data_IF_087062361336
#
_entry.id   IF_087062361336
#
_cell.length_a   1.000
_cell.length_b   1.000
_cell.length_c   1.000
_cell.angle_alpha   90.00
_cell.angle_beta   90.00
_cell.angle_gamma   90.00
#
_symmetry.space_group_name_H-M   'P 1'
#
loop_
_entity.id
_entity.type
_entity.pdbx_description
1 polymer ?
#
# COMPACT_ATOMS: atom_id res chain seq x y z
N UNK A 1 4.47 14.04 28.26
CA UNK A 1 4.97 12.71 27.31
C UNK A 1 6.75 13.02 27.80
N UNK A 2 7.17 11.68 28.49
CA UNK A 2 8.40 11.60 28.92
C UNK A 2 9.10 10.87 27.92
N UNK A 3 10.49 10.66 27.20
CA UNK A 3 10.55 10.19 26.22
C UNK A 3 11.32 10.82 25.14
N UNK A 4 12.01 9.93 24.37
CA UNK A 4 12.74 10.32 22.80
C UNK A 4 12.64 9.32 22.00
N UNK A 5 12.49 10.36 20.67
CA UNK A 5 12.27 9.30 19.18
C UNK A 5 13.82 9.31 18.52
N UNK A 6 14.07 8.16 18.45
CA UNK A 6 15.20 8.40 17.01
C UNK A 6 14.89 8.33 15.72
N UNK A 7 15.21 9.55 15.37
CA UNK A 7 15.95 9.96 13.89
C UNK A 7 17.13 9.90 13.15
N UNK A 8 16.97 9.13 12.32
CA UNK A 8 17.83 8.29 11.63
C UNK A 8 18.42 9.76 10.46
N UNK A 9 20.10 9.59 10.27
CA UNK A 9 20.32 10.64 9.55
C UNK A 9 20.13 10.48 7.92
N UNK A 10 19.81 9.51 7.57
CA UNK A 10 19.28 8.94 6.19
C UNK A 10 17.70 10.08 5.80
N UNK A 11 17.23 10.40 6.82
CA UNK A 11 16.00 11.17 6.83
C UNK A 11 16.11 12.84 5.64
N UNK A 12 17.54 12.87 5.82
CA UNK A 12 18.50 14.15 5.00
C UNK A 12 18.25 13.96 3.83
N UNK A 13 18.39 12.95 3.43
CA UNK A 13 18.43 12.05 2.00
C UNK A 13 16.74 11.84 1.47
N UNK A 14 16.03 11.75 2.36
CA UNK A 14 14.69 11.62 1.28
C UNK A 14 13.85 12.68 1.09
N UNK A 15 13.01 12.08 0.26
CA UNK A 15 12.23 12.69 -0.29
C UNK A 15 11.30 14.03 0.49
N UNK A 16 11.44 13.59 1.73
CA UNK A 16 10.12 14.81 2.79
C UNK A 16 11.18 15.73 3.08
N UNK A 17 12.80 15.37 3.03
CA UNK A 17 13.31 16.59 2.98
C UNK A 17 13.58 17.70 2.67
N UNK A 18 13.23 17.06 1.14
CA UNK A 18 13.36 18.11 0.34
C UNK A 18 11.82 18.83 -0.25
N UNK A 19 10.85 18.04 0.05
CA UNK A 19 9.47 18.79 0.41
C UNK A 19 9.16 19.99 1.08
N UNK A 20 8.42 21.72 0.92
CA UNK A 20 8.59 22.42 1.90
C UNK A 20 8.57 22.10 3.43
N UNK A 21 8.61 22.68 4.55
CA UNK A 21 8.80 22.56 6.00
C UNK A 21 8.10 22.12 6.39
N UNK A 22 6.41 22.25 5.78
CA UNK A 22 5.55 21.89 6.35
C UNK A 22 5.14 20.31 6.38
N UNK A 23 5.59 20.40 5.20
CA UNK A 23 5.68 18.11 4.93
C UNK A 23 6.59 17.70 5.96
N UNK A 24 7.99 18.07 6.27
CA UNK A 24 8.34 17.53 7.33
C UNK A 24 7.76 17.34 8.49
N UNK A 25 7.40 18.94 9.10
CA UNK A 25 6.93 19.36 10.37
C UNK A 25 5.58 18.48 10.78
N UNK A 26 4.73 18.08 9.54
CA UNK A 26 3.69 17.13 10.04
C UNK A 26 3.58 15.61 9.81
N UNK A 27 4.81 15.55 9.77
CA UNK A 27 5.88 14.40 9.70
C UNK A 27 6.34 13.61 10.94
N UNK A 28 7.23 14.85 11.31
CA UNK A 28 7.40 14.85 13.03
C UNK A 28 6.86 14.94 13.52
N UNK A 29 5.74 15.41 13.79
CA UNK A 29 4.48 15.57 14.25
C UNK A 29 3.79 14.32 15.00
N UNK A 30 3.20 13.84 13.94
CA UNK A 30 3.11 12.07 13.82
C UNK A 30 3.95 11.42 14.32
N UNK A 31 5.47 11.25 13.93
CA UNK A 31 6.00 10.67 15.08
C UNK A 31 6.41 10.27 16.37
N UNK A 32 6.04 11.91 16.70
CA UNK A 32 5.54 11.65 18.37
C UNK A 32 4.30 11.50 18.78
N UNK A 33 3.21 11.44 17.72
CA UNK A 33 1.47 11.21 18.62
C UNK A 33 1.77 9.94 18.21
N UNK A 34 2.19 9.14 17.51
CA UNK A 34 1.74 7.37 17.53
C UNK A 34 2.23 6.70 18.74
N UNK A 35 0.97 5.74 18.97
CA UNK A 35 1.29 5.18 20.27
C UNK A 35 2.68 4.11 20.09
N UNK A 36 3.11 4.35 21.75
CA UNK A 36 4.44 3.77 21.87
C UNK A 36 4.01 2.33 22.81
N UNK A 37 2.69 2.10 22.93
CA UNK A 37 2.15 0.72 23.59
C UNK A 37 0.64 1.13 22.91
N UNK A 38 0.24 -0.50 23.10
CA UNK A 38 -1.20 -0.79 22.41
C UNK A 38 -1.83 -0.23 24.36
N UNK A 39 -3.50 0.58 22.74
CA UNK A 39 -4.06 1.20 23.83
C UNK A 39 -5.85 0.96 23.40
N UNK A 40 -6.35 1.47 24.44
CA UNK A 40 -7.67 0.86 23.68
C UNK A 40 -8.40 2.22 24.20
N UNK A 41 -9.50 2.87 23.03
CA UNK A 41 -10.30 3.81 23.01
C UNK A 41 -11.56 3.33 23.14
N UNK A 42 -12.45 4.05 23.75
CA UNK A 42 -14.08 3.65 23.87
C UNK A 42 -14.44 4.44 22.55
N UNK A 43 -15.11 3.80 21.67
CA UNK A 43 -16.22 4.80 20.79
C UNK A 43 -17.39 4.82 21.22
N UNK A 44 -18.27 5.47 20.96
CA UNK A 44 -19.31 6.18 20.64
C UNK A 44 -20.35 5.46 21.19
N UNK A 45 -20.19 4.28 19.87
CA UNK A 45 -20.64 3.24 20.26
C UNK A 45 -20.73 1.94 21.17
N UNK A 46 -19.89 1.87 22.00
CA UNK A 46 -19.68 1.27 23.27
C UNK A 46 -18.53 0.08 22.99
N UNK A 47 -18.21 0.22 21.60
CA UNK A 47 -17.07 -0.71 21.43
C UNK A 47 -15.72 -0.05 21.45
N UNK A 48 -15.09 -0.65 22.28
CA UNK A 48 -13.32 -0.54 22.07
C UNK A 48 -12.70 -0.92 21.03
N UNK A 49 -11.50 0.10 20.68
CA UNK A 49 -10.94 0.31 19.41
C UNK A 49 -9.67 0.21 19.89
N UNK A 50 -9.05 -1.41 19.60
CA UNK A 50 -7.72 -1.42 20.16
C UNK A 50 -6.79 -0.66 18.69
N UNK A 51 -5.64 -0.09 19.29
CA UNK A 51 -5.19 1.03 18.63
C UNK A 51 -3.48 0.06 19.00
N UNK A 52 -3.25 -0.62 18.23
CA UNK A 52 -1.47 -1.17 18.37
C UNK A 52 -0.43 0.04 18.26
N UNK A 53 0.78 -0.19 18.89
CA UNK A 53 2.11 0.33 18.79
C UNK A 53 2.38 1.45 17.58
N UNK A 54 2.51 2.25 16.98
CA UNK A 54 2.36 3.02 15.70
C UNK A 54 1.33 3.62 15.08
N UNK A 55 0.30 3.08 15.59
CA UNK A 55 -0.80 3.80 15.01
C UNK A 55 -1.20 4.97 15.97
N UNK A 56 -1.83 6.15 15.38
CA UNK A 56 -2.50 7.27 16.16
C UNK A 56 -3.79 7.39 15.34
N UNK A 57 -4.55 7.25 16.05
CA UNK A 57 -6.44 8.15 15.84
C UNK A 57 -6.03 9.69 15.91
N UNK A 58 -6.53 10.13 14.66
CA UNK A 58 -6.60 11.49 14.85
C UNK A 58 -7.44 11.91 14.03
N UNK A 59 -8.01 13.52 13.87
CA UNK A 59 -8.46 14.44 12.54
C UNK A 59 -7.66 15.32 11.79
N UNK A 60 -8.10 15.54 10.60
CA UNK A 60 -7.12 16.41 10.12
C UNK A 60 -7.35 17.86 10.44
N UNK A 61 -8.28 18.46 10.95
CA UNK A 61 -8.56 19.26 11.93
C UNK A 61 -7.42 19.64 13.14
N UNK A 62 -7.29 18.60 13.92
CA UNK A 62 -6.81 18.43 14.93
C UNK A 62 -5.17 18.25 14.64
N UNK A 63 -4.77 17.25 13.46
CA UNK A 63 -3.53 17.71 13.13
C UNK A 63 -2.99 19.31 12.27
N UNK A 64 -3.79 19.75 11.96
CA UNK A 64 -3.85 21.42 11.62
C UNK A 64 -3.37 22.33 12.76
N UNK A 65 -4.63 22.05 14.12
CA UNK A 65 -3.96 22.56 15.13
C UNK A 65 -2.28 22.60 15.51
N UNK A 66 -2.60 21.22 15.76
CA UNK A 66 -1.19 20.70 16.14
C UNK A 66 0.04 21.13 15.83
N UNK A 67 0.10 21.52 14.51
CA UNK A 67 1.00 21.29 13.62
C UNK A 67 1.04 22.89 13.32
N UNK A 68 0.78 23.87 13.78
CA UNK A 68 0.43 25.37 13.72
C UNK A 68 1.76 26.33 14.41
N UNK A 69 1.94 27.63 14.18
CA UNK A 69 3.17 28.17 14.54
C UNK A 69 2.76 29.49 14.80
N UNK A 70 3.50 30.05 15.89
CA UNK A 70 3.39 31.37 16.00
C UNK A 70 4.44 32.22 14.83
N UNK A 71 3.79 33.20 13.92
CA UNK A 71 4.78 33.70 13.12
C UNK A 71 4.65 35.57 13.88
N UNK A 72 5.54 35.86 14.78
CA UNK A 72 5.63 36.59 15.48
C UNK A 72 4.58 36.30 16.64
N UNK A 73 4.05 37.65 17.03
CA UNK A 73 2.79 37.25 17.95
C UNK A 73 1.55 36.79 17.36
N UNK A 74 1.54 36.45 15.91
CA UNK A 74 0.35 35.83 15.48
C UNK A 74 0.20 33.98 15.19
N UNK A 75 -0.70 33.37 16.10
CA UNK A 75 -0.60 32.03 15.48
C UNK A 75 -1.37 31.68 14.20
N UNK A 76 -0.65 30.85 13.64
CA UNK A 76 -0.97 30.69 11.84
C UNK A 76 -0.87 29.30 12.57
N UNK A 77 -2.19 29.11 11.57
CA UNK A 77 -2.88 27.51 11.53
C UNK A 77 -2.63 27.11 10.19
N UNK A 78 -2.55 26.27 9.38
CA UNK A 78 -2.38 25.48 8.51
C UNK A 78 -3.74 25.11 7.79
N UNK A 79 -4.23 25.42 6.58
CA UNK A 79 -5.13 24.77 5.85
C UNK A 79 -5.48 23.32 5.96
N UNK A 80 -6.81 23.09 6.81
CA UNK A 80 -6.80 21.13 6.76
C UNK A 80 -6.65 20.98 5.57
N UNK A 81 -7.25 21.49 4.29
CA UNK A 81 -6.95 21.02 3.09
C UNK A 81 -5.52 20.67 2.08
N UNK A 82 -4.73 21.30 2.99
CA UNK A 82 -3.15 21.23 2.93
C UNK A 82 -2.57 19.85 4.13
N UNK A 83 -3.25 20.09 4.98
CA UNK A 83 -2.47 18.46 5.54
C UNK A 83 -3.21 17.74 4.78
N UNK A 84 -4.56 17.56 4.97
CA UNK A 84 -4.79 16.31 3.72
C UNK A 84 -4.04 16.07 2.60
N UNK A 85 -3.73 17.07 1.77
CA UNK A 85 -2.85 16.62 0.72
C UNK A 85 -1.64 16.40 0.76
N UNK A 86 -1.08 16.70 2.26
CA UNK A 86 0.60 16.49 2.87
C UNK A 86 0.21 14.97 2.83
N UNK A 87 -1.09 14.48 3.70
CA UNK A 87 -1.31 13.16 4.18
C UNK A 87 -1.51 12.36 3.30
N UNK A 88 -2.39 12.72 2.37
CA UNK A 88 -2.12 12.01 1.12
C UNK A 88 -0.65 11.70 -0.09
N UNK A 89 0.05 12.80 0.45
CA UNK A 89 1.46 12.14 -0.26
C UNK A 89 2.49 11.59 0.32
N UNK A 90 2.31 11.54 1.97
CA UNK A 90 2.92 10.86 2.67
C UNK A 90 2.45 8.86 2.16
N UNK A 91 1.04 9.12 2.10
CA UNK A 91 0.99 7.65 2.15
C UNK A 91 0.97 7.32 0.23
N UNK A 92 0.98 7.70 -0.57
CA UNK A 92 1.65 7.49 -1.36
C UNK A 92 3.15 7.27 -1.72
N UNK A 93 3.89 7.59 -0.66
CA UNK A 93 5.67 7.76 -0.22
C UNK A 93 5.41 6.27 0.29
N UNK A 94 4.79 5.70 0.87
CA UNK A 94 4.77 4.08 1.75
C UNK A 94 5.05 4.85 3.21
N UNK A 95 4.58 6.28 4.00
CA UNK A 95 5.33 6.60 5.18
C UNK A 95 4.19 6.13 5.97
N UNK A 96 2.81 6.49 5.84
CA UNK A 96 1.90 5.94 6.34
C UNK A 96 1.03 4.94 5.70
N UNK A 97 -0.12 4.51 6.78
CA UNK A 97 -1.46 4.09 6.09
C UNK A 97 -2.79 5.18 6.70
N UNK A 98 -3.89 5.27 5.92
CA UNK A 98 -4.85 5.94 6.56
C UNK A 98 -5.80 4.89 5.97
N UNK A 99 -6.36 4.89 7.12
CA UNK A 99 -7.84 4.36 7.45
C UNK A 99 -9.15 5.23 7.68
N UNK A 100 -9.95 5.52 6.80
CA UNK A 100 -10.94 6.27 7.70
C UNK A 100 -12.08 5.80 8.17
N UNK A 101 -12.26 4.56 8.23
CA UNK A 101 -13.39 3.74 9.31
C UNK A 101 -14.07 3.76 7.70
N UNK A 102 -15.42 3.05 8.00
CA UNK A 102 -16.42 2.91 7.03
C UNK A 102 -17.29 3.97 6.90
N UNK A 103 -17.46 4.41 5.63
CA UNK A 103 -18.17 5.59 5.11
C UNK A 103 -17.24 7.21 5.42
N UNK A 104 -16.29 6.73 5.46
CA UNK A 104 -15.07 8.46 5.25
C UNK A 104 -15.60 9.20 6.66
N UNK A 105 -16.12 8.88 7.88
CA UNK A 105 -17.03 10.28 8.92
C UNK A 105 -16.49 8.99 10.13
N UNK A 106 -15.93 8.27 10.81
CA UNK A 106 -16.00 7.53 12.01
C UNK A 106 -14.56 8.07 12.68
N UNK A 107 -13.49 8.36 11.85
CA UNK A 107 -11.96 8.30 12.21
C UNK A 107 -10.84 8.67 11.01
N UNK A 108 -10.26 9.20 11.29
CA UNK A 108 -8.80 9.08 10.42
C UNK A 108 -7.74 8.39 11.76
N UNK A 109 -7.17 6.98 11.44
CA UNK A 109 -6.58 5.83 12.04
C UNK A 109 -5.25 6.27 10.74
N UNK A 110 -4.08 6.60 11.90
CA UNK A 110 -3.03 6.69 10.93
C UNK A 110 -2.10 5.39 11.20
N UNK A 111 -1.45 4.74 10.80
CA UNK A 111 -0.64 3.38 10.72
C UNK A 111 0.94 4.28 10.28
N UNK A 112 1.40 4.58 10.82
CA UNK A 112 3.54 4.78 10.65
C UNK A 112 4.12 2.90 10.45
N UNK A 113 4.53 3.10 8.82
CA UNK A 113 4.64 2.04 8.05
C UNK A 113 6.29 2.04 8.58
N UNK A 114 6.89 0.63 9.12
CA UNK A 114 8.16 0.62 9.48
C UNK A 114 8.46 1.66 10.30
N UNK A 115 7.42 1.73 11.36
CA UNK A 115 7.71 2.33 12.76
C UNK A 115 8.63 1.29 13.85
N UNK A 116 8.09 0.00 13.46
CA UNK A 116 9.09 -1.14 14.56
C UNK A 116 10.90 -0.68 14.05
N UNK A 117 11.42 -0.85 12.99
CA UNK A 117 12.41 -0.66 12.22
C UNK A 117 12.67 1.04 12.65
N UNK A 118 12.18 1.56 13.23
CA UNK A 118 12.85 3.40 13.43
C UNK A 118 13.22 2.82 14.79
N UNK A 119 12.34 2.11 16.00
CA UNK A 119 12.54 2.02 17.34
C UNK A 119 13.45 0.69 18.13
N UNK A 120 13.53 -0.33 17.26
CA UNK A 120 14.44 -1.36 17.48
C UNK A 120 16.08 -1.23 18.09
N UNK A 121 16.22 -1.78 18.56
CA UNK A 121 17.94 -1.45 19.38
C UNK A 121 18.56 -1.99 18.36
N UNK A 122 18.41 -2.60 17.51
CA UNK A 122 18.76 -3.82 16.68
C UNK A 122 18.91 -4.22 15.40
N UNK A 123 19.04 -3.03 14.02
CA UNK A 123 18.82 -2.66 12.91
C UNK A 123 20.29 -1.55 12.75
N UNK A 124 20.90 -1.58 12.19
CA UNK A 124 21.55 -0.53 11.38
C UNK A 124 20.74 -0.09 10.15
N UNK A 125 20.47 1.27 9.95
CA UNK A 125 20.47 1.91 8.41
C UNK A 125 19.24 1.10 7.81
N UNK A 126 18.44 2.28 7.29
CA UNK A 126 17.51 2.10 5.88
C UNK A 126 18.34 1.75 4.37
N UNK A 127 18.86 0.44 4.20
CA UNK A 127 19.55 1.04 2.76
C UNK A 127 19.43 -0.79 2.33
N UNK A 128 18.29 -0.33 1.89
CA UNK A 128 18.27 -1.16 0.34
C UNK A 128 17.01 -1.80 -0.11
N UNK A 129 16.51 -1.19 -0.98
CA UNK A 129 15.70 -2.27 -2.35
C UNK A 129 14.75 -3.19 -1.40
N UNK A 130 13.27 -3.20 -1.77
CA UNK A 130 12.58 -4.27 -2.18
C UNK A 130 12.92 -5.14 -3.14
N UNK A 131 13.86 -6.08 -3.00
CA UNK A 131 13.83 -7.61 -3.72
C UNK A 131 12.96 -7.94 -3.57
N UNK A 132 12.52 -9.03 -3.62
CA UNK A 132 11.18 -9.91 -4.12
C UNK A 132 11.59 -11.32 -3.03
N UNK A 133 10.16 -11.54 -2.72
CA UNK A 133 10.86 -12.96 -1.52
C UNK A 133 10.40 -12.99 -0.37
N UNK A 134 9.62 -13.53 -0.24
CA UNK A 134 9.53 -14.50 1.28
C UNK A 134 9.70 -14.23 2.75
N UNK A 135 8.26 -14.00 3.39
CA UNK A 135 8.77 -14.50 5.24
C UNK A 135 7.92 -13.36 5.80
N UNK A 136 7.20 -13.32 6.40
CA UNK A 136 6.73 -13.64 7.72
C UNK A 136 5.84 -13.76 7.72
N UNK A 137 5.21 -15.46 8.48
CA UNK A 137 3.83 -15.29 9.13
C UNK A 137 3.88 -14.84 10.69
N UNK A 138 2.19 -14.90 11.11
CA UNK A 138 2.08 -14.71 12.62
C UNK A 138 1.97 -13.24 13.37
N UNK A 139 0.80 -13.49 13.98
CA UNK A 139 -0.13 -13.71 14.18
C UNK A 139 -1.26 -12.78 15.16
N UNK A 140 -2.94 -13.06 14.28
CA UNK A 140 -3.21 -13.64 15.79
C UNK A 140 -4.88 -13.77 15.04
N UNK A 141 -5.14 -15.00 15.60
CA UNK A 141 -6.53 -15.42 15.60
C UNK A 141 -7.44 -14.87 16.38
N UNK A 142 -8.84 -14.32 16.03
CA UNK A 142 -10.04 -14.61 16.97
C UNK A 142 -10.95 -15.25 16.21
N UNK A 143 -11.91 -16.23 16.86
CA UNK A 143 -12.98 -17.15 16.66
C UNK A 143 -14.28 -16.37 16.51
N UNK A 144 -15.25 -16.35 15.79
CA UNK A 144 -16.70 -16.78 16.18
C UNK A 144 -17.34 -17.47 14.74
N UNK A 145 -17.70 -18.68 15.36
CA UNK A 145 -18.81 -19.65 14.47
C UNK A 145 -19.91 -18.83 14.78
N UNK A 146 -21.31 -18.82 14.39
CA UNK A 146 -21.67 -19.88 13.17
C UNK A 146 -23.02 -19.17 12.56
N UNK A 147 -23.35 -19.41 11.14
CA UNK A 147 -24.57 -20.21 10.48
C UNK A 147 -24.88 -19.62 9.31
N UNK A 148 -25.22 -20.84 8.68
CA UNK A 148 -25.62 -21.30 7.29
C UNK A 148 -26.55 -20.01 7.23
N UNK A 149 -26.91 -19.52 5.62
CA UNK A 149 -27.84 -19.91 4.85
C UNK A 149 -27.13 -20.04 3.11
N UNK A 150 -27.70 -20.62 2.73
CA UNK A 150 -27.37 -20.29 0.98
C UNK A 150 -28.06 -19.36 0.00
N UNK A 151 -27.38 -18.58 -0.58
CA UNK A 151 -28.10 -18.05 -1.24
C UNK A 151 -26.77 -17.34 -2.71
N UNK A 152 -26.56 -17.97 -3.73
CA UNK A 152 -25.68 -17.53 -4.55
C UNK A 152 -26.34 -15.72 -4.93
N UNK A 153 -24.64 -15.18 -4.68
CA UNK A 153 -24.78 -13.65 -5.33
C UNK A 153 -23.69 -13.39 -5.17
N UNK A 154 -22.44 -13.20 -5.99
CA UNK A 154 -21.69 -12.13 -6.43
C UNK A 154 -20.42 -12.39 -5.07
N UNK A 155 -19.01 -13.14 -5.28
CA UNK A 155 -17.89 -13.17 -4.82
C UNK A 155 -17.60 -11.94 -5.42
N UNK A 156 -17.88 -10.52 -4.45
CA UNK A 156 -16.78 -9.77 -4.49
C UNK A 156 -15.22 -10.03 -4.64
N UNK A 157 -14.64 -10.48 -5.30
CA UNK A 157 -12.91 -10.68 -5.18
C UNK A 157 -12.44 -9.36 -4.68
N UNK A 158 -12.05 -9.00 -3.79
CA UNK A 158 -11.42 -7.18 -3.16
C UNK A 158 -9.97 -7.33 -3.86
N UNK A 159 -10.06 -6.32 -4.74
CA UNK A 159 -8.88 -5.56 -5.05
C UNK A 159 -7.91 -6.68 -6.36
N UNK A 160 -8.53 -7.21 -6.82
CA UNK A 160 -7.83 -7.10 -8.57
C UNK A 160 -7.60 -5.41 -9.14
N UNK A 161 -6.72 -5.23 -9.74
CA UNK A 161 -6.48 -3.95 -10.08
C UNK A 161 -6.48 -4.23 -12.01
N UNK A 162 -6.39 -5.65 -12.31
CA UNK A 162 -6.44 -5.75 -13.46
C UNK A 162 -8.25 -5.31 -14.15
N UNK A 163 -7.90 -4.97 -15.70
CA UNK A 163 -9.48 -5.13 -15.97
C UNK A 163 -9.66 -6.69 -17.18
N UNK A 164 -10.86 -6.68 -17.28
CA UNK A 164 -11.58 -8.05 -18.20
C UNK A 164 -10.48 -8.26 -19.16
N UNK A 165 -10.32 -7.48 -20.17
CA UNK A 165 -9.28 -7.33 -20.95
C UNK A 165 -7.42 -7.93 -20.69
N UNK A 166 -6.83 -7.63 -19.12
CA UNK A 166 -5.82 -8.01 -19.16
C UNK A 166 -5.91 -9.56 -18.68
N UNK A 167 -6.99 -9.51 -18.05
CA UNK A 167 -7.50 -11.58 -17.90
C UNK A 167 -7.53 -11.99 -19.14
N UNK A 168 -7.88 -11.66 -20.55
CA UNK A 168 -8.34 -12.36 -21.80
C UNK A 168 -7.16 -12.68 -22.19
N UNK A 169 -5.72 -11.34 -21.91
CA UNK A 169 -4.37 -11.16 -23.21
C UNK A 169 -3.68 -12.41 -21.90
N UNK A 170 -3.79 -12.28 -21.06
CA UNK A 170 -3.11 -13.56 -19.58
C UNK A 170 -3.46 -14.94 -20.22
N UNK A 171 -5.15 -15.56 -20.47
CA UNK A 171 -5.48 -16.40 -20.90
C UNK A 171 -5.22 -17.06 -22.49
N UNK A 172 -5.04 -15.94 -23.12
CA UNK A 172 -4.80 -15.98 -24.80
C UNK A 172 -3.05 -16.44 -25.09
N UNK A 173 -2.39 -16.13 -24.27
CA UNK A 173 -0.71 -16.26 -24.28
C UNK A 173 -0.71 -17.85 -23.55
N UNK A 174 -1.29 -18.23 -22.17
CA UNK A 174 -1.42 -19.85 -22.07
C UNK A 174 -1.98 -20.49 -23.07
N UNK A 175 -3.32 -20.41 -23.77
CA UNK A 175 -3.36 -20.93 -24.71
C UNK A 175 -2.49 -20.98 -25.81
N UNK A 176 -1.92 -20.32 -26.20
CA UNK A 176 -1.07 -20.43 -27.28
C UNK A 176 0.61 -21.25 -26.62
N UNK A 177 0.46 -20.73 -25.87
CA UNK A 177 1.77 -21.61 -24.91
C UNK A 177 1.77 -23.12 -25.11
N UNK A 178 0.21 -23.64 -24.50
CA UNK A 178 -0.39 -25.09 -24.82
C UNK A 178 -0.41 -25.73 -25.99
N UNK A 179 -0.71 -24.83 -27.43
CA UNK A 179 -0.92 -25.00 -28.22
C UNK A 179 0.31 -25.52 -28.95
N UNK A 180 1.30 -24.81 -28.44
CA UNK A 180 2.88 -25.02 -28.84
C UNK A 180 4.12 -26.01 -27.99
N UNK A 181 3.41 -26.32 -26.81
CA UNK A 181 3.91 -27.53 -25.54
C UNK A 181 2.95 -28.02 -24.39
N UNK A 182 2.09 -29.25 -24.73
CA UNK A 182 0.96 -29.71 -24.29
C UNK A 182 1.38 -29.90 -22.74
N UNK A 183 3.03 -29.91 -22.01
CA UNK A 183 3.06 -29.94 -20.70
C UNK A 183 3.47 -28.91 -19.78
N UNK A 184 2.60 -27.80 -20.41
CA UNK A 184 2.59 -26.08 -19.31
C UNK A 184 1.44 -26.84 -18.53
N UNK A 185 2.90 -26.30 -17.15
CA UNK A 185 1.75 -25.61 -16.28
C UNK A 185 0.88 -24.74 -15.92
N UNK A 186 -0.20 -24.59 -15.31
CA UNK A 186 -1.39 -23.93 -15.16
C UNK A 186 -0.74 -22.61 -14.46
N UNK A 187 -0.49 -21.42 -14.95
CA UNK A 187 -0.43 -20.37 -14.64
C UNK A 187 -1.22 -19.20 -12.84
N UNK A 188 -0.73 -18.31 -12.07
CA UNK A 188 -1.23 -17.89 -11.06
C UNK A 188 -1.87 -16.61 -12.55
N UNK A 189 -3.34 -17.23 -12.36
CA UNK A 189 -4.04 -16.20 -13.63
C UNK A 189 -4.32 -14.58 -13.01
N UNK A 190 -4.26 -14.46 -11.35
CA UNK A 190 -3.70 -12.86 -11.17
C UNK A 190 -2.78 -12.53 -11.23
N UNK A 191 -1.46 -12.64 -11.18
CA UNK A 191 -0.63 -13.03 -11.32
C UNK A 191 0.13 -12.47 -13.01
N UNK A 192 -0.64 -13.19 -13.83
CA UNK A 192 -0.57 -12.93 -14.96
C UNK A 192 -1.20 -11.70 -15.36
N UNK A 193 -2.18 -11.83 -15.30
CA UNK A 193 -3.61 -10.30 -15.89
C UNK A 193 -2.59 -9.34 -15.21
N UNK A 194 -2.07 -8.99 -13.65
CA UNK A 194 -1.16 -8.11 -13.17
C UNK A 194 -0.39 -7.39 -14.36
N UNK A 195 0.56 -8.36 -14.48
CA UNK A 195 1.62 -8.59 -15.70
C UNK A 195 1.29 -7.35 -17.17
N UNK A 196 -0.17 -8.00 -17.21
CA UNK A 196 -0.65 -7.69 -18.26
C UNK A 196 -1.04 -6.43 -18.19
N UNK A 197 -1.73 -6.07 -17.62
CA UNK A 197 -1.95 -4.80 -16.16
C UNK A 197 -0.97 -4.15 -16.33
N UNK A 198 0.21 -3.91 -16.29
CA UNK A 198 1.73 -3.09 -16.57
C UNK A 198 2.01 -2.82 -17.57
N UNK A 199 2.08 -3.87 -18.75
CA UNK A 199 2.16 -3.34 -19.90
C UNK A 199 1.27 -2.65 -20.70
N UNK A 200 0.09 -2.35 -20.28
CA UNK A 200 -0.82 -1.37 -20.46
C UNK A 200 -0.78 -0.14 -19.62
N UNK A 201 -0.58 -0.02 -18.49
CA UNK A 201 -0.42 1.16 -17.54
C UNK A 201 0.89 1.79 -17.61
N UNK A 202 1.97 1.07 -17.63
CA UNK A 202 3.22 1.60 -17.43
C UNK A 202 3.72 1.72 -18.78
N UNK A 203 3.56 0.65 -19.73
CA UNK A 203 3.93 1.09 -21.00
C UNK A 203 3.16 1.60 -22.09
N UNK A 204 2.42 1.76 -21.68
CA UNK A 204 1.06 2.28 -22.56
C UNK A 204 0.95 2.10 -24.10
N UNK A 205 0.51 0.03 -23.89
CA UNK A 205 0.73 -0.11 -25.09
C UNK A 205 -0.93 -0.49 -25.55
N UNK A 206 -1.75 -0.10 -26.46
CA UNK A 206 -3.07 -0.81 -26.52
C UNK A 206 -3.00 -2.11 -26.40
N UNK A 207 -4.46 -2.90 -26.20
CA UNK A 207 -4.74 -3.99 -26.15
C UNK A 207 -4.63 -4.81 -27.60
N UNK A 208 -4.65 -4.43 -28.56
CA UNK A 208 -4.13 -4.75 -29.71
C UNK A 208 -2.70 -4.63 -30.06
N UNK A 209 -2.03 -4.53 -29.32
CA UNK A 209 -0.35 -4.17 -29.58
C UNK A 209 -0.17 -5.38 -28.50
N UNK A 210 -0.51 -5.53 -27.30
CA UNK A 210 -0.24 -6.76 -26.37
C UNK A 210 -0.62 -7.42 -27.11
N UNK A 211 -2.00 -7.59 -27.70
CA UNK A 211 -2.38 -9.21 -28.47
C UNK A 211 -1.06 -9.85 -29.20
N UNK A 212 -1.10 -8.81 -30.15
CA UNK A 212 0.18 -8.41 -31.28
C UNK A 212 1.18 -9.46 -31.35
N UNK A 213 2.07 -8.81 -30.05
CA UNK A 213 3.31 -9.28 -29.29
C UNK A 213 3.58 -10.94 -28.87
N UNK A 214 2.31 -11.04 -27.81
CA UNK A 214 1.80 -12.44 -27.19
C UNK A 214 1.61 -13.55 -28.90
N UNK A 215 1.08 -13.57 -29.62
CA UNK A 215 0.81 -14.18 -30.95
C UNK A 215 2.29 -14.36 -31.75
N UNK A 216 2.86 -13.00 -31.59
CA UNK A 216 4.32 -12.77 -32.25
C UNK A 216 5.46 -13.61 -31.84
N UNK A 217 5.51 -13.68 -30.37
CA UNK A 217 6.22 -14.12 -29.67
C UNK A 217 6.01 -16.02 -29.57
N UNK A 218 4.84 -15.98 -29.69
CA UNK A 218 4.74 -18.07 -29.30
C UNK A 218 4.74 -18.09 -30.96
N UNK A 219 4.69 -17.81 -32.10
CA UNK A 219 4.95 -18.05 -33.35
C UNK A 219 6.61 -18.10 -33.63
N UNK A 220 6.96 -17.67 -33.38
CA UNK A 220 8.45 -17.07 -33.14
C UNK A 220 9.20 -18.41 -32.54
N UNK A 221 9.97 -19.13 -33.35
CA UNK A 221 10.99 -20.59 -32.97
C UNK A 221 11.92 -20.41 -31.42
N UNK A 222 12.29 -18.89 -31.56
CA UNK A 222 13.03 -18.60 -30.71
C UNK A 222 12.61 -18.19 -29.57
N UNK A 223 11.62 -17.45 -29.79
CA UNK A 223 10.64 -16.54 -28.69
C UNK A 223 10.22 -17.69 -27.70
N UNK A 224 9.05 -18.25 -28.57
CA UNK A 224 8.23 -19.27 -28.16
C UNK A 224 8.82 -20.33 -27.21
N UNK A 225 10.30 -20.44 -27.08
CA UNK A 225 10.85 -21.31 -25.88
C UNK A 225 11.40 -20.86 -24.89
N UNK A 226 11.37 -19.45 -25.14
CA UNK A 226 12.24 -18.78 -23.66
C UNK A 226 10.70 -17.71 -23.02
N UNK A 227 9.63 -17.29 -23.97
CA UNK A 227 8.85 -16.89 -23.52
C UNK A 227 7.61 -17.39 -23.38
N UNK A 228 7.58 -17.50 -21.87
CA UNK A 228 6.65 -18.60 -20.42
C UNK A 228 6.02 -17.91 -20.07
N UNK A 229 5.81 -17.02 -19.78
CA UNK A 229 5.19 -16.28 -18.81
C UNK A 229 5.24 -14.29 -19.74
N UNK A 230 4.04 -13.82 -19.01
CA UNK A 230 3.99 -12.58 -19.43
C UNK A 230 5.60 -11.37 -18.66
N UNK A 231 5.91 -11.87 -17.75
CA UNK A 231 6.84 -11.22 -17.59
C UNK A 231 8.26 -10.99 -18.62
N UNK A 232 7.81 -12.17 -19.21
CA UNK A 232 9.03 -12.40 -20.35
C UNK A 232 8.80 -11.82 -21.68
N UNK A 233 7.74 -10.75 -21.87
CA UNK A 233 7.32 -10.70 -23.05
C UNK A 233 7.69 -9.27 -23.05
#
# INVERSE_FOLDING_TARGET
MTGFIKDYRQELESDIWLMPPMYHRVWQWLKYQVNHCDNEIPMRDGSKLNIKRGQHLTAVRKIAQSVGYYEGAKWREPNPKTIAAILSWLEKQGMILLDRGQGNRQYTLITLLNWDLYQDKNSQGNSKYTADGEGREHLVDINKNEKNDKNEKKKNTSRLKYEIPDMENAKLLFQLMLENNENCKEPNWESWANEMRLMRERDKRTEEQIQYVIKWSQRDPFWKTNVLSPSKL
#
